data_IF_279355107600
#
_entry.id   IF_279355107600
#
_cell.length_a   1.000
_cell.length_b   1.000
_cell.length_c   1.000
_cell.angle_alpha   90.00
_cell.angle_beta   90.00
_cell.angle_gamma   90.00
#
_symmetry.space_group_name_H-M   'P 1'
#
loop_
_entity.id
_entity.type
_entity.pdbx_description
1 polymer ?
#
# COMPACT_ATOMS: atom_id res chain seq x y z
N UNK A 1 -25.80 -18.07 12.75
CA UNK A 1 -25.46 -17.01 14.39
C UNK A 1 -23.91 -16.09 14.47
N UNK A 2 -23.54 -15.16 14.57
CA UNK A 2 -22.32 -14.58 13.92
C UNK A 2 -20.88 -15.47 14.69
N UNK A 3 -20.16 -15.46 14.04
CA UNK A 3 -19.04 -16.77 14.73
C UNK A 3 -17.97 -15.60 15.41
N UNK A 4 -17.38 -16.62 16.47
CA UNK A 4 -16.81 -15.94 17.33
C UNK A 4 -15.46 -15.01 16.64
N UNK A 5 -14.85 -13.85 16.26
CA UNK A 5 -13.64 -13.52 15.69
C UNK A 5 -12.39 -14.60 16.44
N UNK A 6 -12.20 -14.96 17.45
CA UNK A 6 -11.27 -15.62 18.07
C UNK A 6 -10.91 -16.91 17.47
N UNK A 7 -12.01 -17.91 16.78
CA UNK A 7 -12.39 -18.85 16.31
C UNK A 7 -11.96 -18.09 14.58
N UNK A 8 -12.05 -17.39 14.02
CA UNK A 8 -11.52 -17.52 12.96
C UNK A 8 -9.95 -17.27 12.99
N UNK A 9 -9.31 -15.87 13.81
CA UNK A 9 -8.15 -16.05 13.91
C UNK A 9 -7.67 -17.19 13.69
N UNK A 10 -8.04 -18.36 14.92
CA UNK A 10 -7.40 -19.44 15.15
C UNK A 10 -7.15 -20.39 13.60
N UNK A 11 -8.43 -20.26 12.93
CA UNK A 11 -8.57 -21.55 11.53
C UNK A 11 -7.51 -20.53 10.92
N UNK A 12 -7.50 -19.54 10.78
CA UNK A 12 -5.97 -18.57 9.89
C UNK A 12 -4.97 -18.49 10.45
N UNK A 13 -4.21 -18.94 11.76
CA UNK A 13 -3.11 -19.28 12.22
C UNK A 13 -1.96 -20.26 10.95
N UNK A 14 -2.70 -20.57 10.60
CA UNK A 14 -2.19 -21.81 9.25
C UNK A 14 -2.20 -21.08 7.80
N UNK A 15 -2.81 -19.86 7.32
CA UNK A 15 -3.09 -19.39 6.13
C UNK A 15 -1.87 -18.44 6.29
N UNK A 16 -1.01 -18.57 5.39
CA UNK A 16 0.47 -17.36 5.30
C UNK A 16 -0.58 -16.25 4.00
N UNK A 17 -0.84 -15.17 4.52
CA UNK A 17 -0.78 -13.91 4.10
C UNK A 17 -0.49 -13.95 2.44
N UNK A 18 -0.61 -13.17 1.50
CA UNK A 18 0.62 -12.35 0.70
C UNK A 18 -0.17 -10.77 1.25
N UNK A 19 0.74 -9.83 1.64
CA UNK A 19 1.17 -9.11 1.66
C UNK A 19 0.98 -8.11 -0.04
N UNK A 20 -0.24 -7.97 -0.19
CA UNK A 20 0.31 -7.06 -1.63
C UNK A 20 0.35 -5.53 -1.58
N UNK A 21 0.33 -4.99 -0.91
CA UNK A 21 1.58 -3.58 -0.82
C UNK A 21 2.10 -3.58 0.69
N UNK A 22 3.50 -3.38 0.66
CA UNK A 22 4.34 -3.29 1.59
C UNK A 22 5.24 -2.07 1.45
N UNK A 23 6.21 -1.55 1.94
CA UNK A 23 7.85 -0.97 1.82
C UNK A 23 8.60 -1.52 2.50
N UNK A 24 10.01 -1.30 1.38
CA UNK A 24 11.26 -1.81 2.13
C UNK A 24 11.74 -1.53 3.65
N UNK A 25 12.41 -2.58 4.61
CA UNK A 25 12.75 -1.71 5.92
C UNK A 25 13.34 -0.92 5.17
N UNK A 26 14.37 -0.16 6.74
CA UNK A 26 14.95 0.79 6.91
C UNK A 26 16.99 0.24 7.18
N UNK A 27 17.51 0.10 6.38
CA UNK A 27 19.23 -0.52 6.56
C UNK A 27 19.26 -0.22 8.16
N UNK A 28 19.96 -0.85 8.08
CA UNK A 28 20.52 -1.72 9.74
C UNK A 28 22.10 -1.63 9.73
N UNK A 29 22.79 -1.13 10.42
CA UNK A 29 22.73 -1.42 12.08
C UNK A 29 21.83 0.40 12.78
N UNK A 30 20.82 0.24 13.27
CA UNK A 30 20.10 2.03 13.77
C UNK A 30 19.71 1.33 15.12
N UNK A 31 19.34 2.32 15.94
CA UNK A 31 18.93 2.09 17.55
C UNK A 31 17.51 2.57 17.10
N UNK A 32 16.39 2.59 17.47
CA UNK A 32 14.99 2.87 17.39
C UNK A 32 15.12 4.14 18.55
N UNK A 33 14.38 4.81 18.41
CA UNK A 33 14.23 5.99 19.84
C UNK A 33 12.90 5.85 19.51
N UNK A 34 12.13 5.99 21.37
CA UNK A 34 10.91 6.35 21.40
C UNK A 34 10.14 7.33 20.00
N UNK A 35 10.54 8.27 20.00
CA UNK A 35 9.86 8.94 18.84
C UNK A 35 9.93 8.91 17.42
N UNK A 36 10.86 8.01 16.85
CA UNK A 36 10.84 7.12 15.51
C UNK A 36 9.57 6.12 15.69
N UNK A 37 9.22 5.56 16.79
CA UNK A 37 8.24 4.15 16.80
C UNK A 37 7.27 4.98 17.31
N UNK A 38 6.95 6.55 17.68
CA UNK A 38 5.74 6.92 17.74
C UNK A 38 5.02 7.59 16.14
N UNK A 39 6.47 8.08 15.50
CA UNK A 39 6.46 8.79 14.22
C UNK A 39 6.01 7.50 13.14
N UNK A 40 6.58 6.18 13.62
CA UNK A 40 5.76 4.94 12.49
C UNK A 40 4.51 4.93 12.48
N UNK A 41 3.52 5.51 13.58
CA UNK A 41 2.11 5.34 13.32
C UNK A 41 1.17 6.47 13.46
N UNK A 42 1.71 7.43 12.67
CA UNK A 42 0.95 8.73 11.86
C UNK A 42 1.23 8.82 10.81
N UNK A 43 0.82 9.42 10.28
CA UNK A 43 0.95 9.95 8.53
C UNK A 43 1.35 11.75 8.76
N UNK A 44 1.48 12.18 10.67
CA UNK A 44 1.38 13.45 10.36
C UNK A 44 3.32 13.45 10.29
N UNK A 45 3.50 14.77 9.45
CA UNK A 45 4.79 15.66 9.59
C UNK A 45 5.61 16.20 10.48
N UNK A 46 4.41 17.21 11.16
CA UNK A 46 4.92 17.73 11.93
C UNK A 46 5.51 17.31 13.49
N UNK A 47 6.70 17.36 13.97
CA UNK A 47 7.36 16.59 14.85
C UNK A 47 6.21 16.24 16.44
N UNK A 48 5.44 17.68 16.53
CA UNK A 48 5.17 17.83 17.62
C UNK A 48 3.72 16.82 17.65
N UNK A 49 3.32 16.19 16.46
CA UNK A 49 2.46 15.12 16.49
C UNK A 49 2.75 13.72 17.28
N UNK A 50 4.13 13.13 16.83
CA UNK A 50 4.62 12.02 17.72
C UNK A 50 5.04 12.43 18.69
N UNK A 51 5.67 13.58 19.06
CA UNK A 51 6.17 13.99 20.57
C UNK A 51 4.96 14.37 21.62
N UNK A 52 3.84 14.85 21.35
CA UNK A 52 2.53 15.14 22.44
C UNK A 52 1.58 14.24 22.22
N UNK A 53 1.08 13.99 21.24
CA UNK A 53 -0.20 13.24 20.79
C UNK A 53 -0.18 11.94 20.17
N UNK A 54 0.61 11.06 19.84
CA UNK A 54 0.43 9.47 19.25
C UNK A 54 0.56 8.97 20.33
N UNK A 55 1.00 8.78 21.76
CA UNK A 55 0.76 8.09 23.03
C UNK A 55 -0.77 8.05 23.40
N UNK A 56 -1.76 9.31 22.88
CA UNK A 56 -2.75 9.26 23.37
C UNK A 56 -3.80 9.15 22.30
N UNK A 57 -3.48 8.09 21.02
CA UNK A 57 -4.07 7.89 20.44
C UNK A 57 -4.64 5.96 20.55
N UNK A 58 -5.62 5.56 20.16
CA UNK A 58 -6.06 4.77 20.00
C UNK A 58 -5.34 3.26 19.52
N UNK A 59 -5.00 3.74 18.20
CA UNK A 59 -3.99 2.83 17.57
C UNK A 59 -2.92 2.31 18.18
N UNK A 60 -1.92 3.59 18.64
CA UNK A 60 -0.87 3.39 19.14
C UNK A 60 -0.59 2.73 20.75
N UNK A 61 -1.61 3.03 21.04
CA UNK A 61 -2.18 1.97 22.30
C UNK A 61 -2.22 0.32 21.97
N UNK A 62 -3.38 0.41 21.30
CA UNK A 62 -3.36 -1.20 20.72
C UNK A 62 -1.71 -1.52 19.97
N UNK A 63 -0.97 -0.90 19.44
CA UNK A 63 0.13 -1.14 18.65
C UNK A 63 1.00 -2.04 19.58
N UNK A 64 1.12 -0.58 21.08
CA UNK A 64 2.66 -1.38 22.31
C UNK A 64 1.59 -2.71 22.88
N UNK A 65 0.14 -2.77 22.78
CA UNK A 65 -0.11 -4.21 23.34
C UNK A 65 0.39 -5.00 22.36
N UNK A 66 0.03 -5.19 21.32
CA UNK A 66 0.60 -6.49 20.02
C UNK A 66 1.59 -6.43 20.10
N UNK A 67 2.87 -5.36 20.25
CA UNK A 67 4.29 -5.82 20.30
C UNK A 67 4.95 -6.04 21.49
N UNK A 68 4.02 -5.65 22.91
CA UNK A 68 4.59 -6.19 24.18
C UNK A 68 4.02 -7.77 24.35
N UNK A 69 2.98 -8.40 24.00
CA UNK A 69 2.40 -9.60 23.67
C UNK A 69 3.36 -10.48 22.40
N UNK A 70 3.58 -9.61 21.38
CA UNK A 70 4.59 -9.94 20.40
C UNK A 70 6.07 -10.82 20.81
N UNK A 71 6.73 -10.07 21.50
CA UNK A 71 7.74 -9.34 22.12
C UNK A 71 8.08 -10.64 23.67
N UNK A 72 7.08 -10.84 24.28
CA UNK A 72 6.86 -11.37 25.39
C UNK A 72 7.17 -9.96 26.53
N UNK A 73 6.91 -8.80 26.58
CA UNK A 73 7.58 -7.90 27.16
C UNK A 73 6.49 -7.30 28.10
N UNK A 74 6.65 -6.42 28.75
CA UNK A 74 5.37 -5.00 29.00
C UNK A 74 5.42 -4.28 27.55
N UNK A 75 3.55 -3.80 27.75
CA UNK A 75 3.61 -2.85 26.63
C UNK A 75 3.48 -1.61 26.51
N UNK A 76 4.92 -1.32 27.09
CA UNK A 76 5.94 0.16 27.36
C UNK A 76 6.82 0.38 25.88
N UNK A 77 7.02 1.26 25.52
CA UNK A 77 8.03 2.20 24.52
C UNK A 77 9.26 1.48 25.45
N UNK A 78 9.49 1.79 26.42
CA UNK A 78 10.90 1.18 27.35
C UNK A 78 11.02 -0.27 27.10
N UNK A 79 9.91 -0.99 27.44
CA UNK A 79 10.96 -2.67 27.53
C UNK A 79 10.71 -2.71 25.79
N UNK A 80 10.08 -2.37 25.04
CA UNK A 80 9.81 -2.43 23.32
C UNK A 80 11.31 -2.41 23.21
N UNK A 81 11.57 -1.25 23.12
CA UNK A 81 12.78 -0.49 22.48
C UNK A 81 14.06 -1.45 23.14
N UNK A 82 14.35 -1.51 24.59
CA UNK A 82 15.70 -2.13 25.32
C UNK A 82 15.20 -3.92 24.38
N UNK A 83 14.35 -4.61 24.43
CA UNK A 83 14.52 -5.89 24.08
C UNK A 83 14.62 -5.64 22.30
N UNK A 84 14.59 -4.65 21.88
CA UNK A 84 14.64 -4.65 20.23
C UNK A 84 16.21 -3.86 20.12
N UNK A 85 16.33 -3.50 20.54
CA UNK A 85 17.66 -2.31 20.46
C UNK A 85 18.85 -3.33 20.88
N UNK A 86 18.80 -4.28 22.03
CA UNK A 86 19.58 -5.46 22.14
C UNK A 86 19.83 -6.52 21.02
N UNK A 87 18.67 -6.77 19.94
CA UNK A 87 19.00 -7.82 19.74
C UNK A 87 19.44 -7.32 18.10
N UNK A 88 20.15 -8.94 17.63
CA UNK A 88 20.97 -8.53 16.16
C UNK A 88 19.53 -8.44 15.30
N UNK A 89 20.17 -7.27 14.51
CA UNK A 89 19.13 -6.51 13.79
C UNK A 89 18.27 -7.82 12.29
N UNK A 90 18.80 -8.22 11.79
CA UNK A 90 18.51 -9.05 10.66
C UNK A 90 17.34 -10.48 11.76
N UNK A 91 18.18 -10.72 12.62
CA UNK A 91 17.41 -12.23 13.28
C UNK A 91 16.15 -11.17 13.84
N UNK A 92 16.28 -10.43 13.80
CA UNK A 92 15.03 -9.35 14.65
C UNK A 92 14.06 -9.62 13.93
N UNK A 93 14.47 -8.36 12.43
CA UNK A 93 13.98 -8.50 11.64
C UNK A 93 12.85 -9.71 10.97
N UNK A 94 13.72 -10.86 10.74
CA UNK A 94 13.29 -11.94 10.33
C UNK A 94 11.90 -12.98 11.47
N UNK A 95 12.60 -12.46 12.94
CA UNK A 95 11.47 -13.02 13.60
C UNK A 95 10.13 -12.42 13.95
N UNK A 96 10.12 -11.15 13.96
CA UNK A 96 9.14 -10.58 13.27
C UNK A 96 8.13 -10.66 12.70
N UNK A 97 9.03 -10.45 11.22
CA UNK A 97 8.30 -11.01 10.10
C UNK A 97 7.64 -12.37 9.63
N UNK A 98 8.38 -13.14 10.89
CA UNK A 98 7.52 -14.45 10.78
C UNK A 98 6.05 -14.46 11.32
N UNK A 99 6.47 -13.63 12.82
CA UNK A 99 5.15 -14.00 13.16
C UNK A 99 3.98 -13.14 12.88
N UNK A 100 3.80 -12.35 11.55
CA UNK A 100 3.15 -12.15 10.53
C UNK A 100 2.26 -12.61 9.82
N UNK A 101 2.98 -14.07 10.23
CA UNK A 101 2.58 -15.60 9.10
C UNK A 101 2.19 -14.68 7.38
N UNK A 102 3.29 -13.75 6.88
CA UNK A 102 3.28 -13.31 5.48
C UNK A 102 3.88 -14.39 4.86
N UNK A 103 3.78 -15.05 3.96
CA UNK A 103 3.87 -16.36 3.37
C UNK A 103 4.83 -14.90 1.63
N UNK A 104 4.20 -14.24 1.13
CA UNK A 104 4.69 -13.31 0.06
C UNK A 104 4.53 -11.93 0.61
N UNK A 105 5.52 -11.25 0.47
CA UNK A 105 5.21 -9.44 0.07
C UNK A 105 5.67 -8.99 -1.28
N UNK A 106 5.00 -7.94 -1.36
CA UNK A 106 4.38 -7.33 -3.47
C UNK A 106 4.68 -5.72 -2.29
N UNK A 107 6.44 -5.83 -2.95
CA UNK A 107 7.10 -4.33 -1.97
C UNK A 107 7.28 -3.16 -3.04
N UNK A 108 6.79 -2.28 -2.73
CA UNK A 108 7.28 -0.86 -3.59
C UNK A 108 8.58 0.26 -2.84
N UNK A 109 8.84 -0.48 -3.52
CA UNK A 109 10.73 0.65 -3.48
C UNK A 109 10.78 1.85 -3.83
N UNK A 110 9.80 2.61 -4.51
CA UNK A 110 9.85 3.96 -5.15
C UNK A 110 9.47 5.32 -3.80
N UNK A 111 9.11 3.94 -2.28
CA UNK A 111 8.73 5.14 -1.27
C UNK A 111 9.84 5.04 -0.37
N UNK A 112 11.22 4.85 -0.55
CA UNK A 112 12.42 4.46 -0.30
C UNK A 112 13.57 5.98 0.19
N UNK A 113 13.48 6.19 1.32
CA UNK A 113 14.37 7.31 1.76
C UNK A 113 15.79 6.67 1.27
N UNK A 114 16.46 7.51 1.32
CA UNK A 114 18.22 7.19 1.26
C UNK A 114 19.01 6.04 1.83
N UNK A 115 17.78 5.79 2.97
CA UNK A 115 17.98 4.46 4.37
C UNK A 115 17.41 3.48 4.24
N UNK A 116 16.51 3.59 2.85
CA UNK A 116 15.68 1.67 2.69
C UNK A 116 16.66 0.81 2.04
N UNK A 117 16.61 -0.18 2.49
CA UNK A 117 17.04 -1.46 1.61
C UNK A 117 17.05 -1.38 0.48
N UNK A 118 18.07 -1.45 -0.02
CA UNK A 118 17.84 -1.77 -1.75
C UNK A 118 17.09 -3.56 -2.02
N UNK A 119 16.37 -3.25 -3.02
CA UNK A 119 15.63 -4.86 -3.80
C UNK A 119 16.54 -5.93 -3.37
N UNK A 120 18.32 -5.90 -3.59
CA UNK A 120 18.75 -6.99 -3.37
C UNK A 120 19.47 -7.32 -1.92
N UNK A 121 19.33 -5.88 -1.45
CA UNK A 121 19.74 -5.98 0.43
C UNK A 121 19.04 -6.96 1.04
N UNK A 122 17.41 -6.34 0.31
CA UNK A 122 16.33 -6.72 1.15
C UNK A 122 15.37 -8.32 0.61
N UNK A 123 16.31 -8.99 -0.88
CA UNK A 123 16.06 -10.29 -1.14
C UNK A 123 17.13 -11.22 -0.36
N UNK A 124 18.15 -10.45 0.39
CA UNK A 124 19.37 -10.66 0.88
C UNK A 124 19.34 -11.28 2.26
N UNK A 125 18.49 -10.37 3.23
CA UNK A 125 18.24 -10.04 4.11
C UNK A 125 17.39 -10.53 4.81
N UNK A 126 15.67 -10.61 3.84
CA UNK A 126 14.57 -10.62 4.57
C UNK A 126 13.97 -12.08 4.15
N UNK A 127 13.72 -13.23 4.90
CA UNK A 127 13.73 -14.46 4.62
C UNK A 127 12.09 -14.85 3.87
N UNK A 128 11.18 -13.87 4.02
CA UNK A 128 10.09 -14.12 3.12
C UNK A 128 9.78 -13.79 1.83
N UNK A 129 9.65 -14.66 1.32
CA UNK A 129 9.37 -14.30 -0.51
C UNK A 129 9.18 -12.90 -0.84
N UNK A 130 9.40 -12.50 -2.05
CA UNK A 130 9.20 -10.88 -2.34
C UNK A 130 8.86 -10.65 -4.09
N UNK A 131 8.25 -9.87 -4.70
CA UNK A 131 8.11 -9.45 -5.75
C UNK A 131 7.78 -7.64 -5.58
N UNK A 132 8.20 -7.42 -6.92
CA UNK A 132 8.04 -5.84 -7.33
C UNK A 132 7.14 -5.56 -7.66
N UNK A 133 6.85 -3.95 -6.81
CA UNK A 133 5.14 -2.98 -7.45
C UNK A 133 6.46 -1.76 -7.84
N UNK A 134 5.93 -1.67 -9.07
CA UNK A 134 7.13 -0.73 -9.83
C UNK A 134 6.28 0.87 -9.54
N UNK A 135 7.14 1.73 -8.55
CA UNK A 135 6.07 3.17 -8.75
C UNK A 135 6.44 3.78 -10.03
N UNK A 136 5.37 4.57 -10.52
CA UNK A 136 5.41 4.62 -11.92
C UNK A 136 5.89 6.32 -11.58
N UNK A 137 5.56 7.18 -10.94
CA UNK A 137 6.41 8.29 -10.44
C UNK A 137 7.78 8.43 -10.77
N UNK A 138 8.46 7.40 -9.66
CA UNK A 138 9.62 7.30 -9.57
C UNK A 138 10.44 6.78 -11.02
N UNK A 139 9.84 6.12 -11.67
CA UNK A 139 10.20 5.43 -13.22
C UNK A 139 10.29 6.81 -14.27
N UNK A 140 8.71 7.46 -14.28
CA UNK A 140 8.99 8.86 -15.21
C UNK A 140 9.74 9.93 -14.86
N UNK A 141 9.86 10.25 -13.64
CA UNK A 141 11.08 11.23 -13.02
C UNK A 141 12.31 10.93 -13.38
N UNK A 142 12.57 9.90 -13.63
CA UNK A 142 14.52 9.43 -13.89
C UNK A 142 14.34 9.52 -15.82
N UNK A 143 13.24 9.10 -16.44
CA UNK A 143 13.03 9.38 -17.52
C UNK A 143 13.21 11.22 -18.25
N UNK A 144 13.09 12.01 -17.44
CA UNK A 144 12.81 13.07 -18.08
C UNK A 144 14.17 13.75 -18.94
N UNK A 145 14.96 14.00 -18.03
CA UNK A 145 16.38 14.26 -18.72
C UNK A 145 16.86 13.44 -19.85
N UNK A 146 16.38 11.94 -19.73
CA UNK A 146 16.66 11.59 -21.29
C UNK A 146 15.77 11.75 -22.41
N UNK A 147 14.43 12.48 -22.60
CA UNK A 147 13.60 12.61 -23.39
C UNK A 147 13.41 13.94 -23.55
N UNK A 148 13.13 14.45 -25.07
CA UNK A 148 12.77 16.10 -25.98
C UNK A 148 11.28 16.23 -25.63
N UNK A 149 10.55 15.24 -25.69
CA UNK A 149 9.20 16.03 -25.53
C UNK A 149 8.34 15.03 -25.02
N UNK A 150 7.05 15.17 -24.71
CA UNK A 150 5.88 14.52 -24.11
C UNK A 150 5.69 13.43 -24.45
N UNK A 151 5.57 13.21 -25.58
CA UNK A 151 5.23 11.76 -26.52
C UNK A 151 6.74 10.41 -25.98
N UNK A 152 7.52 10.98 -26.23
CA UNK A 152 8.52 10.38 -26.14
C UNK A 152 8.97 10.18 -24.71
N UNK A 153 8.73 10.75 -23.92
CA UNK A 153 8.71 10.36 -22.52
C UNK A 153 7.67 9.22 -22.08
N UNK A 154 6.55 9.56 -22.39
CA UNK A 154 5.84 8.67 -22.04
C UNK A 154 5.75 7.30 -22.56
N UNK A 155 6.09 6.95 -23.91
CA UNK A 155 6.53 6.34 -24.63
C UNK A 155 7.75 5.71 -23.54
N UNK A 156 8.67 5.95 -23.29
CA UNK A 156 9.97 5.73 -23.00
C UNK A 156 9.81 5.43 -21.07
N UNK A 157 8.68 5.92 -20.73
CA UNK A 157 7.81 5.27 -19.24
C UNK A 157 7.67 4.15 -19.67
N UNK A 158 6.09 3.68 -20.69
CA UNK A 158 5.82 2.01 -21.02
C UNK A 158 6.83 1.62 -21.54
N UNK A 159 7.67 1.57 -21.89
CA UNK A 159 9.07 0.65 -21.85
C UNK A 159 9.43 0.52 -21.32
N UNK A 160 9.83 1.54 -20.24
CA UNK A 160 10.97 0.80 -18.86
C UNK A 160 9.85 0.04 -17.45
N UNK A 161 8.27 0.42 -17.55
CA UNK A 161 7.57 -0.51 -16.89
C UNK A 161 7.36 -2.10 -17.77
N UNK A 162 7.45 -2.40 -19.48
CA UNK A 162 7.35 -3.46 -19.97
C UNK A 162 8.82 -4.40 -19.58
N UNK A 163 9.82 -3.70 -19.26
CA UNK A 163 11.01 -4.00 -19.01
C UNK A 163 10.76 -4.64 -17.71
N UNK A 164 10.49 -3.61 -16.39
CA UNK A 164 10.46 -4.26 -15.11
C UNK A 164 9.46 -5.56 -14.98
N UNK A 165 8.47 -5.34 -15.70
CA UNK A 165 7.37 -6.34 -15.95
C UNK A 165 8.08 -7.93 -16.42
N UNK A 166 9.46 -8.09 -17.38
CA UNK A 166 9.58 -8.91 -17.89
C UNK A 166 11.02 -9.19 -16.84
N UNK A 167 11.58 -8.59 -16.28
CA UNK A 167 12.46 -8.45 -15.21
C UNK A 167 11.56 -9.39 -13.97
N UNK A 168 10.51 -9.28 -13.93
CA UNK A 168 9.42 -10.26 -12.40
C UNK A 168 8.78 -9.42 -12.05
N UNK A 169 8.69 -8.02 -12.16
CA UNK A 169 7.83 -6.88 -11.42
C UNK A 169 6.38 -7.31 -11.70
N UNK A 170 5.32 -7.89 -10.55
CA UNK A 170 3.99 -7.83 -10.55
C UNK A 170 2.59 -7.38 -10.96
N UNK A 171 2.99 -5.81 -10.88
CA UNK A 171 2.30 -4.60 -10.63
C UNK A 171 3.04 -3.49 -10.46
N UNK A 172 2.17 -2.52 -10.87
CA UNK A 172 2.51 -0.73 -10.93
C UNK A 172 1.67 0.36 -10.07
N UNK A 173 2.38 1.01 -8.99
CA UNK A 173 1.57 1.64 -8.01
C UNK A 173 1.73 2.67 -8.61
N UNK A 174 0.50 3.63 -8.66
CA UNK A 174 0.48 5.20 -9.03
C UNK A 174 0.46 6.37 -7.34
N UNK A 175 0.97 6.96 -7.30
CA UNK A 175 0.40 8.12 -6.17
C UNK A 175 0.21 9.19 -6.51
N UNK A 176 -0.96 9.24 -8.54
CA UNK A 176 -1.39 10.60 -8.62
C UNK A 176 -2.10 11.17 -7.12
N UNK A 177 -2.86 10.48 -6.32
CA UNK A 177 -3.80 10.97 -5.45
C UNK A 177 -2.64 12.37 -4.84
N UNK A 178 -1.49 11.93 -4.15
CA UNK A 178 -0.81 12.91 -3.60
C UNK A 178 -0.02 14.15 -4.38
N UNK A 179 0.00 13.42 -5.96
CA UNK A 179 0.52 14.63 -6.77
C UNK A 179 -0.47 15.78 -7.48
N UNK A 180 -1.74 15.08 -7.93
CA UNK A 180 -2.79 16.10 -8.33
C UNK A 180 -3.94 15.48 -7.77
N UNK A 181 -4.44 14.78 -7.15
CA UNK A 181 -5.70 14.32 -7.49
C UNK A 181 -6.07 13.14 -8.22
N UNK A 182 -7.31 12.84 -7.65
CA UNK A 182 -8.12 11.12 -8.81
C UNK A 182 -9.10 11.81 -9.78
N UNK A 183 -9.38 13.10 -9.20
CA UNK A 183 -10.33 13.67 -10.23
C UNK A 183 -9.78 14.02 -11.79
N UNK A 184 -9.83 12.45 -12.74
CA UNK A 184 -9.30 12.68 -13.79
C UNK A 184 -9.90 13.33 -14.97
N UNK A 185 -9.06 14.03 -15.61
CA UNK A 185 -9.66 14.86 -16.65
C UNK A 185 -9.10 14.28 -18.26
N UNK A 186 -9.76 14.33 -19.25
CA UNK A 186 -8.95 14.68 -20.79
C UNK A 186 -7.55 15.10 -20.41
N UNK A 187 -6.50 14.02 -21.24
CA UNK A 187 -5.45 14.97 -21.22
C UNK A 187 -5.55 15.97 -21.99
N UNK A 188 -4.90 17.26 -22.28
CA UNK A 188 -4.85 18.86 -22.67
C UNK A 188 -3.27 18.33 -23.44
N UNK A 189 -3.11 18.59 -24.47
CA UNK A 189 -1.66 18.00 -25.24
C UNK A 189 -0.77 19.08 -25.14
N UNK A 190 -1.34 20.72 -25.01
CA UNK A 190 -0.85 21.76 -25.27
C UNK A 190 -0.36 22.24 -23.58
N UNK A 191 -0.78 21.77 -22.54
CA UNK A 191 -0.98 22.04 -21.47
C UNK A 191 -0.15 20.77 -21.06
N UNK A 192 -0.17 19.71 -21.57
CA UNK A 192 1.04 18.61 -21.41
C UNK A 192 2.50 19.59 -21.98
N UNK A 193 2.22 19.37 -22.99
CA UNK A 193 3.68 20.05 -23.80
C UNK A 193 4.20 21.08 -22.74
N UNK A 194 3.71 21.96 -22.52
CA UNK A 194 4.21 23.09 -21.35
C UNK A 194 4.88 22.59 -20.09
N UNK A 195 3.86 22.09 -19.55
CA UNK A 195 3.93 21.49 -18.16
C UNK A 195 5.35 20.42 -18.30
N UNK A 196 5.61 19.48 -19.50
CA UNK A 196 6.77 18.80 -19.51
C UNK A 196 8.28 19.65 -20.12
N UNK A 197 7.74 20.40 -20.79
CA UNK A 197 9.28 21.94 -20.91
C UNK A 197 9.62 22.41 -19.65
N UNK A 198 8.93 22.92 -18.63
CA UNK A 198 8.73 23.14 -17.28
C UNK A 198 9.85 21.94 -16.67
N UNK A 199 9.35 21.12 -16.93
CA UNK A 199 10.14 19.69 -15.83
C UNK A 199 11.55 19.40 -16.41
N UNK A 200 11.66 19.47 -17.53
CA UNK A 200 12.54 19.17 -18.39
C UNK A 200 14.03 20.34 -18.19
N UNK A 201 13.51 21.86 -18.03
CA UNK A 201 14.00 22.90 -17.60
C UNK A 201 14.88 23.00 -16.19
N UNK A 202 14.12 22.12 -15.15
CA UNK A 202 14.26 21.68 -13.93
C UNK A 202 15.63 20.67 -14.45
N UNK A 203 15.47 19.91 -14.74
CA UNK A 203 15.95 18.65 -15.20
C UNK A 203 17.44 18.86 -15.84
N UNK A 204 17.56 20.02 -16.92
CA UNK A 204 18.84 20.82 -17.24
C UNK A 204 19.67 21.41 -16.06
N UNK A 205 18.43 22.00 -15.09
CA UNK A 205 19.21 22.67 -14.50
C UNK A 205 20.03 21.75 -13.37
N UNK A 206 19.57 20.60 -13.11
CA UNK A 206 20.18 19.46 -11.82
C UNK A 206 19.18 19.64 -10.93
N UNK A 207 18.08 20.40 -10.93
CA UNK A 207 17.00 20.19 -9.78
C UNK A 207 16.70 19.13 -9.34
N UNK A 208 15.92 18.95 -8.41
CA UNK A 208 14.70 17.59 -8.26
C UNK A 208 13.88 17.69 -8.57
N UNK A 209 13.68 16.58 -9.83
CA UNK A 209 12.63 16.09 -10.25
C UNK A 209 11.39 15.20 -9.73
N UNK A 210 10.30 16.24 -9.98
CA UNK A 210 8.80 15.57 -9.04
C UNK A 210 7.97 15.85 -10.23
N UNK A 211 6.89 14.63 -10.16
CA UNK A 211 6.19 14.78 -11.21
C UNK A 211 5.08 15.20 -10.50
N UNK A 212 4.14 16.22 -11.00
CA UNK A 212 3.35 17.25 -10.49
C UNK A 212 2.00 17.61 -10.91
N UNK A 213 0.79 17.89 -10.49
CA UNK A 213 -0.32 18.62 -11.52
C UNK A 213 -0.46 17.86 -12.77
N UNK A 214 -1.88 17.84 -13.13
CA UNK A 214 -2.78 17.45 -13.38
C UNK A 214 -2.35 17.01 -14.88
N UNK A 215 -1.79 17.53 -15.87
CA UNK A 215 -2.00 17.26 -16.80
C UNK A 215 -0.62 16.38 -17.46
N UNK A 216 0.37 16.34 -16.29
CA UNK A 216 1.43 15.10 -16.18
C UNK A 216 1.08 13.84 -15.97
N UNK A 217 0.99 13.85 -14.26
CA UNK A 217 0.40 12.74 -13.73
C UNK A 217 -1.07 12.33 -14.13
N UNK A 218 -2.28 13.01 -14.91
CA UNK A 218 -3.21 11.59 -15.50
C UNK A 218 -2.62 11.59 -17.06
N UNK A 219 -2.22 12.25 -17.68
CA UNK A 219 -1.27 11.60 -18.75
C UNK A 219 -0.84 10.07 -18.86
N UNK A 220 0.06 10.14 -17.12
CA UNK A 220 1.13 9.20 -17.01
C UNK A 220 -0.17 8.08 -16.73
N UNK A 221 -1.05 8.38 -15.55
CA UNK A 221 -1.81 7.43 -15.59
C UNK A 221 -2.63 6.80 -16.25
N UNK A 222 -3.17 7.25 -17.50
CA UNK A 222 -3.74 6.79 -18.74
C UNK A 222 -2.46 5.74 -19.44
N UNK A 223 -1.54 6.47 -19.80
CA UNK A 223 -0.66 5.61 -20.10
C UNK A 223 0.02 4.48 -19.68
N UNK A 224 0.04 4.86 -17.99
CA UNK A 224 0.27 3.61 -17.19
C UNK A 224 -0.65 2.25 -17.36
N UNK A 225 -2.32 3.14 -17.35
CA UNK A 225 -2.97 2.13 -16.98
C UNK A 225 -3.24 1.29 -18.60
N UNK A 226 -2.92 1.91 -19.64
CA UNK A 226 -3.25 0.72 -21.09
C UNK A 226 -2.05 0.34 -20.88
N UNK A 227 -0.86 0.17 -20.29
CA UNK A 227 0.22 -0.68 -20.64
C UNK A 227 0.24 -2.02 -19.58
N UNK A 228 -0.39 -1.37 -18.27
CA UNK A 228 -0.91 -2.50 -17.54
C UNK A 228 -1.76 -3.23 -17.45
N UNK A 229 -3.21 -3.21 -18.95
CA UNK A 229 -3.97 -4.14 -19.61
C UNK A 229 -3.14 -4.65 -20.26
N UNK A 230 -2.66 -4.21 -21.16
CA UNK A 230 -1.77 -4.85 -22.07
C UNK A 230 -1.05 -5.86 -21.29
N UNK A 231 0.34 -5.53 -20.70
CA UNK A 231 1.08 -6.70 -19.98
C UNK A 231 0.23 -7.44 -19.03
N UNK A 232 -1.06 -7.52 -18.76
CA UNK A 232 -1.88 -8.17 -17.71
C UNK A 232 -1.67 -8.17 -16.60
N UNK A 233 -1.00 -7.13 -15.95
CA UNK A 233 -0.20 -6.87 -14.65
C UNK A 233 -1.72 -5.92 -13.72
N UNK A 234 -1.82 -5.16 -12.72
CA UNK A 234 -2.71 -4.42 -11.74
C UNK A 234 -1.86 -3.35 -12.02
N UNK A 235 -2.71 -2.15 -11.57
CA UNK A 235 -2.56 -0.93 -11.44
C UNK A 235 -2.89 -0.69 -9.97
N UNK A 236 -2.29 -0.63 -8.87
CA UNK A 236 -2.74 0.00 -7.70
C UNK A 236 -2.24 1.40 -7.61
N UNK A 237 -3.55 1.90 -7.00
CA UNK A 237 -4.01 3.71 -6.82
C UNK A 237 -4.04 3.93 -5.65
N UNK A 238 -3.35 5.13 -4.87
CA UNK A 238 -3.27 5.36 -4.09
C UNK A 238 -4.56 6.03 -3.74
N UNK A 239 -5.51 5.77 -2.71
CA UNK A 239 -6.38 6.67 -2.29
C UNK A 239 -6.87 6.83 -1.19
N UNK A 240 -7.63 8.07 -0.21
CA UNK A 240 -7.86 8.43 0.54
C UNK A 240 -6.61 8.42 1.42
N UNK A 241 -6.55 8.01 2.86
CA UNK A 241 -5.93 8.85 4.21
C UNK A 241 -4.41 8.35 3.53
N UNK A 242 -3.63 9.68 3.84
CA UNK A 242 -2.40 9.81 3.66
C UNK A 242 -1.96 10.61 4.66
N UNK A 243 -0.33 11.45 4.58
CA UNK A 243 0.30 12.31 4.76
C UNK A 243 -0.12 13.60 4.16
N UNK A 244 -0.06 14.82 5.00
CA UNK A 244 -0.79 16.09 5.07
C UNK A 244 -0.08 16.72 3.51
N UNK A 245 0.83 15.86 2.89
CA UNK A 245 0.95 16.52 1.49
C UNK A 245 -0.09 15.93 0.36
N UNK A 246 -1.46 15.43 0.46
CA UNK A 246 -2.47 15.08 -0.03
C UNK A 246 -3.34 16.07 0.17
N UNK A 247 -4.30 16.24 -0.71
CA UNK A 247 -5.35 17.24 -0.81
C UNK A 247 -6.62 15.83 -0.65
N UNK A 248 -7.16 15.39 0.59
CA UNK A 248 -7.77 14.04 0.89
C UNK A 248 -8.81 14.14 0.26
N UNK A 249 -9.53 15.73 -0.10
CA UNK A 249 -10.83 15.46 -0.90
C UNK A 249 -11.00 15.51 -2.38
N UNK A 250 -9.23 15.38 -2.78
CA UNK A 250 -9.21 15.04 -4.04
C UNK A 250 -8.89 13.75 -4.44
N UNK A 251 -8.39 12.27 -2.88
CA UNK A 251 -8.19 11.28 -3.01
C UNK A 251 -9.29 10.43 -3.52
N UNK A 252 -10.73 10.85 -3.85
CA UNK A 252 -11.97 9.91 -3.44
C UNK A 252 -11.55 8.94 -4.64
N UNK A 253 -11.89 7.66 -4.71
CA UNK A 253 -11.85 6.97 -5.63
C UNK A 253 -12.92 7.22 -6.88
N UNK A 254 -14.15 7.92 -6.58
CA UNK A 254 -14.96 7.98 -7.30
C UNK A 254 -14.69 8.84 -8.66
N UNK A 255 -13.28 9.68 -8.74
CA UNK A 255 -12.67 10.20 -9.48
C UNK A 255 -11.97 9.68 -11.02
N UNK A 256 -11.82 8.15 -9.96
CA UNK A 256 -10.88 7.16 -11.65
C UNK A 256 -12.35 6.97 -12.69
N UNK A 257 -13.95 7.72 -12.29
CA UNK A 257 -14.70 7.26 -13.29
C UNK A 257 -14.41 7.19 -15.10
N UNK A 258 -13.62 8.51 -15.68
CA UNK A 258 -13.37 8.08 -16.67
C UNK A 258 -12.17 7.31 -17.62
N UNK A 259 -11.50 6.92 -16.34
CA UNK A 259 -10.66 5.26 -16.64
C UNK A 259 -11.25 4.17 -16.27
N UNK A 260 -12.80 4.36 -15.45
CA UNK A 260 -13.33 2.97 -15.70
C UNK A 260 -14.41 3.19 -16.66
N UNK A 261 -15.26 3.79 -17.20
CA UNK A 261 -15.98 3.79 -18.28
C UNK A 261 -15.37 4.07 -19.60
N UNK A 262 -14.12 4.10 -19.57
CA UNK A 262 -13.57 4.44 -21.14
C UNK A 262 -13.02 2.98 -21.64
N UNK A 263 -13.60 2.57 -22.71
CA UNK A 263 -13.46 1.00 -23.16
C UNK A 263 -12.05 0.77 -23.63
N UNK A 264 -11.16 2.00 -24.07
CA UNK A 264 -9.84 1.18 -24.25
C UNK A 264 -9.26 0.82 -23.18
N UNK A 265 -9.69 0.91 -21.20
CA UNK A 265 -9.21 0.42 -20.67
C UNK A 265 -9.93 -1.08 -19.92
N UNK A 266 -11.00 -1.62 -20.79
CA UNK A 266 -11.71 -2.73 -20.32
C UNK A 266 -10.71 -3.92 -20.18
N UNK A 267 -10.63 -4.73 -18.97
CA UNK A 267 -9.40 -5.78 -18.91
C UNK A 267 -8.64 -4.98 -17.86
N UNK A 268 -8.11 -3.83 -17.82
CA UNK A 268 -7.59 -3.40 -16.67
C UNK A 268 -7.95 -3.81 -15.00
N UNK A 269 -6.75 -3.98 -14.76
CA UNK A 269 -7.33 -4.66 -12.71
C UNK A 269 -6.87 -3.49 -12.41
N UNK A 270 -7.27 -2.92 -11.50
CA UNK A 270 -7.46 -2.29 -10.37
C UNK A 270 -7.36 -2.75 -8.74
N UNK A 271 -6.42 -2.23 -8.07
CA UNK A 271 -6.49 -1.82 -7.00
C UNK A 271 -6.07 -0.94 -5.98
N UNK A 272 -7.47 -0.15 -5.48
CA UNK A 272 -7.46 1.15 -5.09
C UNK A 272 -7.11 0.53 -3.40
N UNK A 273 -5.90 1.59 -2.55
CA UNK A 273 -5.14 1.08 -2.15
C UNK A 273 -5.81 1.98 -0.62
N UNK A 274 -5.49 1.79 0.40
CA UNK A 274 -6.21 2.48 1.63
C UNK A 274 -7.25 2.70 1.83
N UNK A 275 -7.93 3.49 1.07
CA UNK A 275 -9.66 3.78 0.17
C UNK A 275 -10.11 4.11 1.98
N UNK A 276 -9.68 4.43 2.94
CA UNK A 276 -10.47 5.15 4.33
C UNK A 276 -9.70 6.63 4.05
N UNK A 277 -11.01 7.40 4.74
CA UNK A 277 -12.18 7.31 4.63
C UNK A 277 -13.20 7.12 3.67
N UNK A 278 -12.74 6.98 2.07
CA UNK A 278 -13.90 6.51 0.67
C UNK A 278 -13.82 5.13 0.51
N UNK A 279 -14.09 4.11 1.86
CA UNK A 279 -13.96 2.67 1.94
C UNK A 279 -15.66 2.47 1.38
N UNK A 280 -16.88 3.35 1.56
CA UNK A 280 -17.88 2.81 0.86
C UNK A 280 -17.78 2.92 -0.80
N UNK A 281 -17.38 4.21 -1.14
CA UNK A 281 -16.86 5.05 -2.32
C UNK A 281 -16.73 3.30 -3.05
N UNK A 282 -15.42 3.16 -2.35
CA UNK A 282 -14.29 1.91 -3.32
C UNK A 282 -14.90 0.74 -3.13
N UNK A 283 -15.63 0.48 -2.00
CA UNK A 283 -16.92 -0.48 -2.26
C UNK A 283 -17.99 -0.65 -2.91
N UNK A 284 -18.35 0.73 -3.46
CA UNK A 284 -19.53 1.01 -4.58
C UNK A 284 -18.48 0.56 -6.42
N UNK A 285 -17.94 0.93 -6.18
CA UNK A 285 -16.64 0.64 -7.33
C UNK A 285 -16.49 -1.01 -7.61
N UNK A 286 -15.97 -1.22 -6.21
CA UNK A 286 -15.99 -3.14 -6.34
C UNK A 286 -17.11 -3.46 -6.94
N UNK A 287 -18.51 -3.52 -6.02
CA UNK A 287 -19.36 -3.90 -6.80
C UNK A 287 -19.85 -3.89 -7.74
N UNK A 288 -19.35 -2.65 -8.45
CA UNK A 288 -20.20 -2.45 -10.38
C UNK A 288 -19.36 -2.82 -10.81
N UNK A 289 -17.76 -2.49 -10.77
CA UNK A 289 -16.86 -3.00 -12.08
C UNK A 289 -16.27 -3.80 -11.23
N UNK A 290 -16.18 -5.64 -13.16
CA UNK A 290 -15.30 -6.51 -12.64
C UNK A 290 -14.08 -6.46 -12.08
N UNK A 291 -13.20 -5.64 -12.53
CA UNK A 291 -11.74 -5.78 -12.76
C UNK A 291 -11.08 -4.87 -11.57
N UNK A 292 -11.82 -4.32 -10.43
CA UNK A 292 -11.75 -3.44 -9.61
C UNK A 292 -11.74 -3.98 -8.09
N UNK A 293 -10.43 -4.39 -7.43
CA UNK A 293 -10.28 -4.08 -6.01
C UNK A 293 -10.18 -3.10 -5.32
N UNK A 294 -10.26 -3.61 -3.56
CA UNK A 294 -9.66 -2.48 -3.01
C UNK A 294 -9.43 -3.10 -1.42
N UNK A 295 -8.07 -2.32 -0.60
CA UNK A 295 -8.28 -2.43 0.59
C UNK A 295 -8.14 -1.35 1.80
N UNK A 296 -7.94 -2.00 3.01
CA UNK A 296 -7.97 -0.60 3.87
C UNK A 296 -6.21 -0.33 4.82
N UNK A 297 -5.46 -0.88 4.20
CA UNK A 297 -3.96 -1.10 4.53
C UNK A 297 -3.66 -0.06 5.53
N UNK A 298 -3.76 0.99 5.31
CA UNK A 298 -2.76 2.46 6.04
C UNK A 298 -3.58 2.60 6.87
N UNK A 299 -4.74 2.47 7.06
CA UNK A 299 -6.03 2.89 8.11
C UNK A 299 -6.10 2.09 9.11
N UNK A 300 -6.37 0.42 8.81
CA UNK A 300 -6.29 -0.17 9.98
C UNK A 300 -5.73 -0.24 11.46
N UNK A 301 -4.34 -0.22 10.84
CA UNK A 301 -3.58 0.05 12.09
C UNK A 301 -3.69 1.31 13.28
N UNK A 302 -3.89 2.18 12.95
CA UNK A 302 -4.07 3.58 13.23
C UNK A 302 -5.57 3.74 13.77
N UNK A 303 -6.31 3.38 12.64
CA UNK A 303 -7.96 3.25 13.38
C UNK A 303 -8.37 2.83 14.95
N UNK A 304 -7.34 1.86 15.14
CA UNK A 304 -7.75 0.96 16.34
C UNK A 304 -8.88 -0.01 15.79
N UNK A 305 -10.15 -0.01 17.08
CA UNK A 305 -11.15 -1.21 17.12
C UNK A 305 -12.01 -0.73 15.69
N UNK A 306 -12.16 0.45 15.70
CA UNK A 306 -12.77 1.32 14.14
C UNK A 306 -12.67 0.44 12.26
N UNK A 307 -11.23 0.05 12.97
CA UNK A 307 -10.77 -1.08 11.65
C UNK A 307 -12.01 -1.77 11.30
N UNK A 308 -12.07 -2.55 12.35
CA UNK A 308 -13.29 -3.45 11.77
C UNK A 308 -14.40 -3.29 11.47
N UNK A 309 -14.74 -1.90 12.08
CA UNK A 309 -15.68 -1.44 11.58
C UNK A 309 -16.25 -1.44 10.33
N UNK A 310 -15.02 -0.47 9.49
CA UNK A 310 -14.49 0.15 8.09
C UNK A 310 -15.01 -1.28 7.34
N UNK A 311 -13.85 -2.01 7.86
CA UNK A 311 -14.08 -3.22 6.78
C UNK A 311 -15.82 -4.04 6.72
N UNK A 312 -16.35 -3.64 7.79
CA UNK A 312 -17.63 -4.32 7.80
C UNK A 312 -18.19 -3.74 6.71
N UNK A 313 -18.33 -2.04 6.60
CA UNK A 313 -18.80 -1.24 6.21
C UNK A 313 -18.55 -1.29 4.56
N UNK A 314 -17.51 -1.53 3.81
CA UNK A 314 -16.72 -2.32 2.86
C UNK A 314 -17.22 -3.28 2.21
N UNK A 315 -17.91 -4.56 3.39
CA UNK A 315 -18.26 -5.53 2.94
C UNK A 315 -19.78 -5.80 2.36
N UNK A 316 -20.51 -4.78 3.47
CA UNK A 316 -21.53 -4.34 3.00
C UNK A 316 -21.76 -3.99 1.80
N UNK A 317 -21.09 -3.62 0.19
CA UNK A 317 -21.11 -3.83 -1.01
C UNK A 317 -19.90 -4.54 -1.91
N UNK A 318 -19.02 -4.10 -1.42
CA UNK A 318 -17.83 -5.24 -1.80
C UNK A 318 -17.45 -6.48 -1.69
N UNK A 319 -18.13 -7.56 -3.10
CA UNK A 319 -17.45 -9.13 -2.71
C UNK A 319 -16.44 -9.25 -1.95
N UNK A 320 -16.12 -10.01 -0.62
CA UNK A 320 -15.18 -10.35 -0.19
C UNK A 320 -14.26 -10.84 -1.03
N UNK A 321 -14.47 -11.65 -2.44
CA UNK A 321 -13.58 -12.00 -3.66
C UNK A 321 -13.12 -10.89 -4.37
N UNK A 322 -13.23 -9.33 -4.09
CA UNK A 322 -12.48 -8.36 -4.61
C UNK A 322 -11.84 -7.37 -3.45
N UNK A 323 -12.22 -7.94 -1.93
CA UNK A 323 -11.33 -7.06 -0.86
C UNK A 323 -9.53 -7.85 -0.31
N UNK A 324 -9.04 -7.34 -0.34
CA UNK A 324 -7.45 -7.43 -0.36
C UNK A 324 -6.89 -7.04 0.72
N UNK A 325 -5.47 -7.85 1.00
CA UNK A 325 -4.89 -7.67 2.30
C UNK A 325 -3.45 -6.74 2.22
N UNK A 326 -3.62 -5.97 2.60
CA UNK A 326 -2.06 -5.57 2.78
C UNK A 326 -1.84 -4.71 4.08
N UNK A 327 -0.59 -4.41 4.47
CA UNK A 327 0.32 -3.84 5.72
C UNK A 327 0.43 -2.83 5.53
N UNK A 328 0.85 -2.06 4.12
CA UNK A 328 1.39 -0.99 3.59
C UNK A 328 2.06 -0.53 4.68
N UNK A 329 2.75 -1.44 5.44
CA UNK A 329 3.76 -1.13 6.54
C UNK A 329 5.19 -0.98 6.02
N UNK A 330 6.42 0.17 6.57
CA UNK A 330 7.31 0.96 5.82
C UNK A 330 8.36 0.32 7.13
N UNK A 331 9.89 0.47 6.59
CA UNK A 331 11.14 0.92 7.62
C UNK A 331 11.65 0.30 8.69
N UNK A 332 9.96 -0.27 9.74
CA UNK A 332 10.18 -0.92 10.86
C UNK A 332 9.71 -2.30 11.01
N UNK A 333 10.18 -3.56 11.40
CA UNK A 333 9.52 -4.66 11.38
C UNK A 333 8.36 -4.68 12.07
N UNK A 334 7.96 -3.68 13.28
CA UNK A 334 7.53 -3.65 13.92
C UNK A 334 5.84 -3.16 13.67
N UNK A 335 6.26 -2.03 12.40
CA UNK A 335 5.39 -1.51 11.56
C UNK A 335 4.25 -3.02 10.90
N UNK A 336 4.99 -3.91 10.36
CA UNK A 336 4.42 -5.10 9.64
C UNK A 336 3.34 -5.99 10.35
N UNK A 337 4.30 -6.14 11.98
CA UNK A 337 3.88 -6.97 12.89
C UNK A 337 2.20 -6.75 13.77
N UNK A 338 2.24 -5.08 13.56
CA UNK A 338 1.20 -4.68 14.37
C UNK A 338 0.40 -3.89 13.19
N UNK A 339 0.60 -3.99 12.02
CA UNK A 339 -0.36 -3.86 10.48
C UNK A 339 -1.15 -5.45 10.60
N UNK A 340 -0.65 -6.43 10.34
CA UNK A 340 -0.86 -7.70 10.28
C UNK A 340 -1.86 -8.10 11.32
N UNK A 341 -1.62 -7.97 12.31
CA UNK A 341 -2.48 -8.43 13.60
C UNK A 341 -3.78 -7.48 13.58
N UNK A 342 -3.45 -6.06 13.59
CA UNK A 342 -5.02 -5.26 13.25
C UNK A 342 -5.80 -5.79 12.21
N UNK A 343 -5.40 -6.31 11.15
CA UNK A 343 -5.69 -6.74 9.99
C UNK A 343 -6.41 -7.82 10.23
N UNK A 344 -5.92 -8.84 10.46
CA UNK A 344 -6.61 -10.14 10.74
C UNK A 344 -7.65 -10.02 11.90
N UNK A 345 -7.61 -9.18 12.87
CA UNK A 345 -8.57 -9.07 14.05
C UNK A 345 -9.42 -8.06 13.33
N UNK A 346 -9.30 -7.18 12.62
CA UNK A 346 -10.51 -6.60 12.15
C UNK A 346 -11.51 -7.14 11.02
N UNK A 347 -10.35 -8.02 10.12
CA UNK A 347 -11.05 -8.98 9.15
C UNK A 347 -11.85 -10.09 9.96
N UNK A 348 -11.79 -10.47 11.33
CA UNK A 348 -11.94 -11.57 11.73
C UNK A 348 -13.54 -11.24 12.23
N UNK A 349 -13.59 -9.82 13.13
CA UNK A 349 -14.63 -8.79 13.62
C UNK A 349 -15.66 -8.74 12.32
N UNK A 350 -15.10 -8.19 11.37
CA UNK A 350 -16.06 -7.85 10.18
C UNK A 350 -16.63 -9.10 9.76
N UNK A 351 -16.11 -10.12 9.24
CA UNK A 351 -16.33 -11.39 8.57
C UNK A 351 -17.69 -12.23 10.06
N UNK A 352 -17.17 -12.18 10.91
CA UNK A 352 -17.52 -13.12 12.05
C UNK A 352 -19.31 -11.99 12.44
N UNK A 353 -19.29 -11.38 12.00
CA UNK A 353 -20.31 -10.36 12.10
C UNK A 353 -21.25 -10.13 10.70
N UNK A 354 -21.06 -10.71 10.03
CA UNK A 354 -21.59 -10.72 8.20
C UNK A 354 -21.96 -12.40 7.93
N UNK A 355 -21.39 -12.97 8.51
CA UNK A 355 -21.72 -14.42 7.82
C UNK A 355 -21.31 -15.19 8.76
N UNK A 356 -21.72 -16.77 8.21
CA UNK A 356 -21.90 -17.71 9.15
C UNK A 356 -20.42 -18.11 9.19
N UNK A 357 -20.26 -19.42 9.86
CA UNK A 357 -18.70 -20.13 10.45
C UNK A 357 -17.88 -20.31 9.07
N UNK A 358 -18.55 -21.03 7.98
CA UNK A 358 -17.95 -21.58 6.91
C UNK A 358 -17.93 -20.59 5.88
N UNK A 359 -18.78 -19.57 5.55
CA UNK A 359 -18.57 -18.48 4.34
C UNK A 359 -17.47 -17.70 5.39
N UNK A 360 -18.01 -17.34 6.46
CA UNK A 360 -16.41 -16.93 7.42
C UNK A 360 -14.79 -16.83 7.40
N UNK A 361 -14.58 -18.30 7.32
CA UNK A 361 -13.60 -18.83 7.10
C UNK A 361 -13.15 -19.04 5.74
N UNK A 362 -13.89 -19.48 4.69
CA UNK A 362 -13.16 -19.11 3.29
C UNK A 362 -13.20 -17.70 2.41
N UNK A 363 -14.14 -16.64 2.97
CA UNK A 363 -14.10 -15.42 2.82
C UNK A 363 -12.38 -14.93 3.82
N UNK A 364 -12.21 -15.41 4.84
CA UNK A 364 -10.69 -14.89 5.45
C UNK A 364 -9.51 -15.64 4.59
N UNK A 365 -9.47 -16.21 4.10
CA UNK A 365 -8.77 -16.95 3.00
C UNK A 365 -8.38 -16.38 1.83
N UNK A 366 -9.53 -15.84 0.99
CA UNK A 366 -9.61 -15.24 -0.11
C UNK A 366 -9.25 -13.74 0.06
N UNK A 367 -9.58 -13.52 1.23
CA UNK A 367 -8.97 -11.72 1.92
C UNK A 367 -7.44 -11.86 2.01
N UNK A 368 -6.89 -13.10 2.57
CA UNK A 368 -5.50 -12.76 3.13
C UNK A 368 -4.52 -13.34 1.84
N UNK A 369 -5.20 -14.16 1.07
CA UNK A 369 -4.35 -14.88 0.32
C UNK A 369 -4.55 -14.67 -1.51
N UNK A 370 -5.94 -15.38 -1.81
CA UNK A 370 -6.65 -15.95 -2.93
C UNK A 370 -6.91 -14.79 -3.63
N UNK A 371 -7.24 -14.00 -3.01
CA UNK A 371 -7.35 -12.93 -4.28
C UNK A 371 -6.24 -12.11 -4.65
N UNK A 372 -5.48 -11.91 -4.17
CA UNK A 372 -3.97 -11.07 -4.48
C UNK A 372 -3.42 -12.00 -5.04
N UNK A 373 -3.04 -13.54 -4.94
CA UNK A 373 -2.98 -14.38 -5.86
C UNK A 373 -3.25 -13.99 -7.15
N UNK A 374 -4.79 -13.98 -7.41
CA UNK A 374 -5.57 -14.20 -8.33
C UNK A 374 -4.82 -13.19 -9.24
N UNK A 375 -5.10 -11.93 -8.48
CA UNK A 375 -4.81 -10.57 -8.91
C UNK A 375 -3.88 -10.16 -10.05
N UNK A 376 -2.76 -11.08 -9.17
CA UNK A 376 -1.31 -10.40 -8.93
C UNK A 376 -0.63 -11.52 -10.35
N UNK A 377 -1.55 -13.00 -10.49
CA UNK A 377 -1.22 -13.96 -11.22
C UNK A 377 0.12 -15.07 -10.31
N UNK A 378 -0.08 -15.03 -9.47
CA UNK A 378 1.40 -15.18 -8.40
C UNK A 378 1.22 -16.99 -8.47
N UNK A 379 0.30 -17.38 -9.09
CA UNK A 379 0.45 -19.26 -8.87
C UNK A 379 1.06 -20.14 -10.26
N UNK A 380 2.07 -19.28 -10.93
CA UNK A 380 2.89 -19.22 -12.15
C UNK A 380 4.32 -19.56 -11.89
#
# INVERSE_FOLDING_TARGET
MPTDPVVLLHAWEQEPAVDHHCHPLRRWPFQLTALELRAAFTEAIDPRIPQEHVLQTAGYRAALRRLGDALGCEPTEAAILDLRNRAEPAEFANRILQRTNTGLLLLDYGFSGGDALSPEEHARLVRVPQREIVRLETVAERLVAGTRDPREWLAAVRGALRRAVQAGAVGVKTICAYRAGLRLRPVDTDQLGVAFTMLRHKAERHEPIRVTGAALCHALLFEAAAECRDLSVPLQIHCGFGDPDEDLAEASPLGLRPLLQDTQYAGLRLALLHCYPYHREAAYLGAVYPDVYMDLSLAIPMAGDDGGQALKEALGLCPYSKLLYATDATRYPEVYLVAAAAHREALAIALGGLFDRSTAMDAGRQVLAANAKRLYRLDG
#
